data_IF_859003237647
#
_entry.id   IF_859003237647
#
_cell.length_a   1.000
_cell.length_b   1.000
_cell.length_c   1.000
_cell.angle_alpha   90.00
_cell.angle_beta   90.00
_cell.angle_gamma   90.00
#
_symmetry.space_group_name_H-M   'P 1'
#
loop_
_entity.id
_entity.type
_entity.pdbx_description
1 polymer ?
#
# COMPACT_ATOMS: atom_id res chain seq x y z
N UNK A 1 -29.87 -23.09 -23.14
CA UNK A 1 -28.35 -22.84 -23.53
C UNK A 1 -27.76 -23.98 -22.60
N UNK A 2 -27.00 -24.81 -23.02
CA UNK A 2 -26.20 -24.97 -22.02
C UNK A 2 -24.61 -24.53 -21.48
N UNK A 3 -24.67 -23.91 -19.89
CA UNK A 3 -24.00 -23.70 -19.76
C UNK A 3 -22.40 -24.35 -18.96
N UNK A 4 -21.74 -25.01 -19.62
CA UNK A 4 -21.03 -26.18 -19.30
C UNK A 4 -19.45 -25.85 -19.89
N UNK A 5 -18.63 -24.99 -19.25
CA UNK A 5 -17.26 -24.76 -19.67
C UNK A 5 -16.44 -26.11 -19.66
N UNK A 6 -15.82 -26.17 -21.33
CA UNK A 6 -14.63 -27.87 -20.93
C UNK A 6 -13.81 -27.78 -19.68
N UNK A 7 -13.27 -28.54 -19.64
CA UNK A 7 -12.32 -28.74 -18.38
C UNK A 7 -11.19 -28.25 -19.20
N UNK A 8 -10.75 -28.11 -20.41
CA UNK A 8 -9.68 -27.41 -21.07
C UNK A 8 -10.11 -25.52 -20.98
N UNK A 9 -11.37 -24.93 -21.40
CA UNK A 9 -11.36 -23.67 -21.03
C UNK A 9 -11.75 -23.00 -19.17
N UNK A 10 -11.91 -24.37 -18.30
CA UNK A 10 -11.60 -23.95 -17.02
C UNK A 10 -10.28 -23.41 -16.73
N UNK A 11 -9.00 -24.77 -16.81
CA UNK A 11 -8.00 -24.51 -17.04
C UNK A 11 -7.48 -23.46 -17.51
N UNK A 12 -7.49 -22.85 -18.76
CA UNK A 12 -6.97 -21.79 -19.27
C UNK A 12 -7.58 -20.66 -18.48
N UNK A 13 -8.74 -20.30 -18.32
CA UNK A 13 -9.49 -19.01 -17.54
C UNK A 13 -8.43 -19.00 -16.08
N UNK A 14 -8.44 -20.26 -15.21
CA UNK A 14 -7.33 -20.24 -14.20
C UNK A 14 -6.00 -19.58 -14.91
N UNK A 15 -5.53 -20.31 -15.48
CA UNK A 15 -4.09 -19.93 -15.93
C UNK A 15 -3.93 -18.30 -16.19
N UNK A 16 -5.00 -17.55 -17.10
CA UNK A 16 -4.76 -16.48 -16.94
C UNK A 16 -4.93 -15.33 -15.93
N UNK A 17 -5.78 -15.87 -14.66
CA UNK A 17 -5.60 -15.03 -13.86
C UNK A 17 -4.56 -15.58 -12.79
N UNK A 18 -4.23 -16.83 -12.99
CA UNK A 18 -2.72 -16.59 -12.29
C UNK A 18 -1.75 -16.30 -12.62
N UNK A 19 -1.66 -15.83 -13.81
CA UNK A 19 -0.13 -15.48 -14.99
C UNK A 19 -0.63 -14.66 -15.87
N UNK A 20 -0.80 -13.36 -14.85
CA UNK A 20 -1.75 -12.11 -15.74
C UNK A 20 -0.10 -11.33 -16.82
N UNK A 21 -0.70 -10.75 -18.15
CA UNK A 21 0.59 -10.74 -18.52
C UNK A 21 -0.20 -9.37 -19.49
N UNK A 22 0.69 -8.27 -19.52
CA UNK A 22 0.54 -7.25 -20.07
C UNK A 22 0.46 -5.95 -19.10
N UNK A 23 -0.71 -5.16 -19.63
CA UNK A 23 -1.57 -4.44 -18.37
C UNK A 23 -2.31 -5.24 -17.27
N UNK A 24 -2.98 -6.50 -17.74
CA UNK A 24 -3.21 -7.14 -15.94
C UNK A 24 -1.90 -7.52 -15.26
N UNK A 25 -0.79 -7.44 -15.95
CA UNK A 25 0.31 -7.45 -14.88
C UNK A 25 0.49 -6.73 -14.33
N UNK A 26 0.31 -4.98 -14.13
CA UNK A 26 0.39 -3.64 -14.03
C UNK A 26 -0.46 -3.52 -13.16
N UNK A 27 -1.99 -3.99 -13.31
CA UNK A 27 -2.93 -3.74 -12.54
C UNK A 27 -2.56 -4.65 -11.15
N UNK A 28 -2.08 -6.48 -11.21
CA UNK A 28 -1.91 -6.88 -10.37
C UNK A 28 -0.62 -6.31 -9.42
N UNK A 29 0.09 -5.63 -10.01
CA UNK A 29 1.44 -5.17 -9.48
C UNK A 29 0.92 -3.55 -8.78
N UNK A 30 0.00 -2.73 -8.87
CA UNK A 30 -0.36 -1.53 -8.19
C UNK A 30 -1.43 -1.87 -6.91
N UNK A 31 -1.99 -3.29 -7.43
CA UNK A 31 -2.50 -3.80 -6.20
C UNK A 31 -1.60 -4.42 -4.92
N UNK A 32 -0.54 -5.22 -5.48
CA UNK A 32 0.46 -5.43 -4.47
C UNK A 32 0.70 -4.57 -3.71
N UNK A 33 1.29 -3.68 -4.78
CA UNK A 33 1.99 -2.39 -3.83
C UNK A 33 0.69 -1.57 -2.93
N UNK A 34 -0.31 -1.18 -2.85
CA UNK A 34 -1.52 -0.49 -2.37
C UNK A 34 -1.80 -1.96 -1.04
N UNK A 35 -1.57 -3.12 -1.61
CA UNK A 35 -1.80 -3.69 0.01
C UNK A 35 -0.46 -3.92 1.05
N UNK A 36 0.79 -3.37 0.16
CA UNK A 36 1.84 -2.89 1.80
C UNK A 36 1.46 -1.50 2.25
N UNK A 37 0.94 -0.61 1.46
CA UNK A 37 0.35 0.33 2.10
C UNK A 37 -0.53 0.01 3.04
N UNK A 38 -1.57 -0.51 2.80
CA UNK A 38 -2.57 -0.73 3.32
C UNK A 38 -2.26 -1.46 4.90
N UNK A 39 -1.21 -2.05 5.07
CA UNK A 39 -0.76 -3.31 6.18
C UNK A 39 -0.13 -2.67 6.97
N UNK A 40 0.26 -1.48 6.42
CA UNK A 40 0.89 -0.61 7.21
C UNK A 40 0.21 0.78 8.27
N UNK A 41 -0.91 1.07 7.66
CA UNK A 41 -2.16 1.60 7.77
C UNK A 41 -2.63 0.73 9.00
N UNK A 42 -3.12 -0.32 8.79
CA UNK A 42 -3.81 -1.60 9.61
C UNK A 42 -3.24 -1.40 10.98
N UNK A 43 -1.96 -2.13 10.83
CA UNK A 43 -0.92 -2.20 12.13
C UNK A 43 -1.03 -0.56 12.57
N UNK A 44 -0.91 0.63 11.94
CA UNK A 44 -0.98 1.18 13.15
C UNK A 44 -2.33 2.30 13.26
N UNK A 45 -3.15 1.76 12.78
CA UNK A 45 -4.69 1.56 13.19
C UNK A 45 -5.09 1.32 14.49
N UNK A 46 -4.28 -0.04 14.31
CA UNK A 46 -4.71 -1.28 15.55
C UNK A 46 -3.93 -0.28 16.85
N UNK A 47 -2.22 -0.10 16.94
CA UNK A 47 -1.43 0.40 17.56
C UNK A 47 -2.11 1.76 18.20
N UNK A 48 -3.17 2.81 17.34
CA UNK A 48 -3.70 3.82 18.29
C UNK A 48 -4.94 3.71 18.18
N UNK A 49 -5.75 2.03 18.52
CA UNK A 49 -7.26 1.92 19.02
C UNK A 49 -7.70 2.60 17.74
N UNK A 50 -7.64 2.78 16.64
CA UNK A 50 -8.23 3.83 15.73
C UNK A 50 -9.22 2.86 14.44
N UNK A 51 -10.31 3.12 14.34
CA UNK A 51 -10.93 2.15 12.88
C UNK A 51 -10.61 3.15 11.91
N UNK A 52 -10.87 2.13 10.84
CA UNK A 52 -11.08 3.02 9.60
C UNK A 52 -12.06 4.00 9.40
N UNK A 53 -13.21 4.25 9.97
CA UNK A 53 -13.95 5.49 10.47
C UNK A 53 -13.71 6.55 10.95
N UNK A 54 -12.69 6.20 12.12
CA UNK A 54 -11.55 7.41 12.83
C UNK A 54 -10.46 8.02 11.65
N UNK A 55 -10.27 7.30 11.05
CA UNK A 55 -8.68 7.48 9.80
C UNK A 55 -9.70 8.81 9.07
N UNK A 56 -11.22 7.74 8.41
CA UNK A 56 -11.90 8.91 7.33
C UNK A 56 -12.19 10.26 7.97
N UNK A 57 -12.39 10.48 9.01
CA UNK A 57 -12.54 11.68 9.57
C UNK A 57 -11.47 12.85 10.23
N UNK A 58 -10.38 11.65 10.37
CA UNK A 58 -9.29 12.65 10.40
C UNK A 58 -8.34 13.16 8.84
N UNK A 59 -9.09 12.74 8.14
CA UNK A 59 -8.23 12.65 6.75
C UNK A 59 -9.34 13.75 5.71
N UNK A 60 -10.51 14.10 6.34
CA UNK A 60 -11.53 14.63 6.24
C UNK A 60 -12.38 13.83 4.75
N UNK A 61 -12.35 12.23 4.62
CA UNK A 61 -13.03 11.81 3.96
C UNK A 61 -14.18 10.88 4.57
N UNK A 62 -15.46 10.44 3.51
CA UNK A 62 -16.28 9.77 3.93
C UNK A 62 -15.75 8.68 4.43
N UNK A 63 -16.38 7.70 4.86
CA UNK A 63 -16.35 5.93 6.00
C UNK A 63 -16.05 5.35 4.44
N UNK A 64 -17.11 5.52 3.63
CA UNK A 64 -17.12 4.45 2.12
C UNK A 64 -15.92 5.24 1.65
N UNK A 65 -15.53 6.02 1.40
CA UNK A 65 -14.17 6.38 0.19
C UNK A 65 -13.05 5.71 0.99
N UNK A 66 -12.94 5.63 2.02
CA UNK A 66 -11.73 4.49 2.68
C UNK A 66 -12.33 3.56 2.60
N UNK A 67 -13.04 2.52 2.88
CA UNK A 67 -13.64 1.10 2.69
C UNK A 67 -13.61 0.69 1.19
N UNK A 68 -13.71 1.57 0.30
CA UNK A 68 -13.02 1.07 -0.80
C UNK A 68 -11.93 0.55 -1.29
N UNK A 69 -10.60 1.34 -0.53
CA UNK A 69 -9.40 1.02 -0.31
C UNK A 69 -9.17 -0.27 -0.18
N UNK A 70 -9.68 -0.53 1.68
CA UNK A 70 -9.59 -1.53 2.21
C UNK A 70 -10.12 -3.04 1.28
N UNK A 71 -11.32 -2.80 0.76
CA UNK A 71 -11.96 -3.60 -0.33
C UNK A 71 -11.38 -4.16 -1.49
N UNK A 72 -10.15 -2.94 -2.07
CA UNK A 72 -9.91 -3.65 -3.42
C UNK A 72 -10.43 -3.24 -4.18
N UNK A 73 -11.80 -2.38 -3.85
CA UNK A 73 -12.71 -1.78 -5.07
C UNK A 73 -12.48 -0.75 -5.61
N UNK A 74 -11.25 -0.21 -5.19
CA UNK A 74 -10.62 1.64 -6.12
C UNK A 74 -8.77 0.71 -5.60
N UNK A 75 -8.38 1.71 -6.36
CA UNK A 75 -6.67 2.07 -5.77
C UNK A 75 -6.70 3.64 -5.19
N UNK A 76 -5.86 3.20 -4.74
CA UNK A 76 -5.61 4.49 -3.42
C UNK A 76 -4.39 5.05 -4.56
N UNK A 77 -4.56 6.17 -4.30
CA UNK A 77 -3.91 7.36 -4.92
C UNK A 77 -2.80 7.75 -3.76
N UNK A 78 -1.68 8.88 -4.27
CA UNK A 78 -0.45 9.14 -3.99
C UNK A 78 -0.81 10.21 -2.78
N UNK A 79 -1.88 10.95 -3.14
CA UNK A 79 -2.63 12.69 -2.33
C UNK A 79 -2.99 12.00 -1.43
N UNK A 80 -3.99 10.61 -1.22
CA UNK A 80 -4.46 10.26 -0.17
C UNK A 80 -3.59 9.57 0.56
N UNK A 81 -2.44 8.87 0.04
CA UNK A 81 -1.23 8.17 1.05
C UNK A 81 0.00 9.38 1.65
N UNK A 82 -0.55 10.57 1.24
CA UNK A 82 0.21 11.79 1.87
C UNK A 82 -0.67 12.10 3.06
N UNK A 83 -2.10 12.39 2.67
CA UNK A 83 -3.00 12.65 3.79
C UNK A 83 -2.56 11.71 4.97
N UNK A 84 -3.19 10.48 4.98
CA UNK A 84 -2.85 9.26 5.41
C UNK A 84 -1.49 9.16 6.26
N UNK A 85 -0.43 9.40 5.68
CA UNK A 85 0.54 9.40 6.44
C UNK A 85 0.91 10.65 7.30
N UNK A 86 0.49 11.79 7.37
CA UNK A 86 0.32 13.38 8.12
C UNK A 86 -0.72 13.09 9.06
N UNK A 87 -1.55 11.96 8.96
CA UNK A 87 -2.80 11.79 9.51
C UNK A 87 -2.55 11.05 10.93
N UNK A 88 -1.40 10.10 10.66
CA UNK A 88 -1.20 9.32 11.30
C UNK A 88 0.00 9.29 12.11
N UNK A 89 0.91 10.23 11.66
CA UNK A 89 2.12 10.76 11.90
C UNK A 89 3.15 9.57 11.90
N UNK A 90 3.44 9.02 10.93
CA UNK A 90 4.20 8.05 10.38
C UNK A 90 4.83 8.14 8.99
N UNK A 91 5.72 7.27 8.58
CA UNK A 91 6.30 7.44 7.08
C UNK A 91 6.40 5.83 6.54
N UNK A 92 6.12 5.91 5.30
CA UNK A 92 5.86 4.68 4.57
C UNK A 92 7.14 4.19 4.49
N UNK A 93 7.28 2.67 5.05
CA UNK A 93 8.44 1.96 4.30
C UNK A 93 8.22 1.38 3.23
N UNK A 94 9.06 1.00 2.52
CA UNK A 94 9.16 0.84 0.76
C UNK A 94 10.00 -0.45 1.09
N UNK A 95 9.49 -1.89 1.19
CA UNK A 95 9.93 -3.03 1.24
C UNK A 95 10.57 -3.66 -0.06
N UNK A 96 12.40 -3.84 -0.06
CA UNK A 96 12.30 -4.53 -1.53
C UNK A 96 12.23 -5.74 -0.87
N UNK A 97 12.02 -6.47 -1.99
CA UNK A 97 12.21 -7.72 -2.13
C UNK A 97 13.31 -8.46 -1.83
N UNK A 98 13.71 -8.83 -1.00
CA UNK A 98 15.00 -9.32 -0.99
C UNK A 98 15.33 -10.56 -1.81
N UNK A 99 15.97 -10.11 -3.07
CA UNK A 99 16.48 -10.95 -4.21
C UNK A 99 17.46 -11.56 -3.41
N UNK A 100 17.45 -13.15 -3.31
CA UNK A 100 18.48 -13.60 -3.58
C UNK A 100 19.86 -13.67 -4.38
N UNK A 101 20.36 -12.57 -4.37
CA UNK A 101 21.11 -12.02 -5.31
C UNK A 101 22.43 -12.08 -4.63
N UNK A 102 23.52 -12.90 -4.22
CA UNK A 102 24.19 -13.18 -4.15
C UNK A 102 24.71 -14.44 -2.99
N UNK A 103 24.79 -15.37 -3.04
CA UNK A 103 25.34 -16.50 -2.38
C UNK A 103 26.99 -16.09 -2.79
N UNK A 104 27.29 -14.78 -2.29
CA UNK A 104 29.13 -14.78 -2.32
C UNK A 104 29.32 -15.31 -0.67
N UNK A 105 29.44 -16.59 -0.12
CA UNK A 105 29.97 -17.06 0.71
C UNK A 105 31.36 -16.50 0.80
N UNK A 106 31.59 -15.69 1.62
CA UNK A 106 32.56 -14.94 2.31
C UNK A 106 32.14 -13.43 2.70
N UNK A 107 31.40 -12.92 3.19
CA UNK A 107 32.03 -11.80 3.64
C UNK A 107 30.57 -10.92 4.53
N UNK A 108 30.74 -11.49 5.91
CA UNK A 108 29.76 -10.96 7.18
C UNK A 108 30.13 -9.35 6.81
N UNK A 109 29.32 -8.81 6.34
CA UNK A 109 29.29 -6.78 6.75
C UNK A 109 28.48 -6.43 7.88
N UNK A 110 28.21 -6.26 8.86
CA UNK A 110 27.75 -5.60 9.62
C UNK A 110 27.06 -4.23 9.62
N UNK A 111 25.94 -4.11 8.59
CA UNK A 111 25.34 -2.78 8.86
C UNK A 111 24.59 -2.40 9.35
N UNK A 112 25.07 -2.21 10.24
CA UNK A 112 24.54 -1.23 11.47
C UNK A 112 25.22 0.21 10.72
N UNK A 113 24.74 0.87 10.05
CA UNK A 113 25.36 2.47 9.76
C UNK A 113 24.48 3.23 9.50
N UNK A 114 23.81 4.12 10.64
CA UNK A 114 22.65 5.05 9.80
C UNK A 114 22.64 5.71 8.58
N UNK A 115 21.69 5.52 7.84
CA UNK A 115 21.28 6.30 6.37
C UNK A 115 20.84 7.58 7.37
N UNK A 116 21.33 8.29 8.00
CA UNK A 116 20.63 9.94 8.47
C UNK A 116 20.59 10.47 7.16
N UNK A 117 19.06 10.98 6.94
CA UNK A 117 18.49 11.82 6.23
C UNK A 117 18.61 12.85 7.07
N UNK A 118 19.38 13.88 6.14
CA UNK A 118 19.25 15.72 7.35
C UNK A 118 17.60 15.93 7.44
N UNK A 119 16.90 15.85 8.53
CA UNK A 119 15.96 16.92 8.79
C UNK A 119 16.15 18.55 7.98
N UNK A 120 15.01 18.31 7.34
CA UNK A 120 14.77 19.76 6.72
C UNK A 120 13.77 19.58 7.33
N UNK A 121 13.75 20.52 8.41
CA UNK A 121 12.18 20.69 8.89
C UNK A 121 11.99 21.50 8.01
N UNK A 122 10.73 21.77 7.47
CA UNK A 122 9.93 22.32 6.69
C UNK A 122 8.97 22.99 8.17
N UNK A 123 9.19 23.81 8.29
CA UNK A 123 7.54 24.88 9.59
C UNK A 123 6.65 24.68 8.64
N UNK A 124 5.23 24.14 9.15
CA UNK A 124 4.05 23.98 8.45
C UNK A 124 3.32 24.90 9.69
N UNK A 125 3.51 26.07 9.34
CA UNK A 125 2.02 26.63 10.37
C UNK A 125 0.56 25.93 10.52
N UNK A 126 0.36 26.00 11.31
CA UNK A 126 -1.01 25.45 11.21
C UNK A 126 -2.17 26.17 11.48
N UNK A 127 -1.88 27.37 10.81
CA UNK A 127 -3.09 28.04 10.71
C UNK A 127 -3.75 28.59 9.41
N UNK A 128 -3.65 27.72 8.37
CA UNK A 128 -4.84 28.16 7.52
C UNK A 128 -5.34 27.08 6.75
N UNK A 129 -5.73 26.18 7.60
CA UNK A 129 -6.47 25.30 7.05
C UNK A 129 -8.11 25.13 6.82
N UNK A 130 -8.50 26.32 7.60
CA UNK A 130 -10.09 26.40 7.85
C UNK A 130 -10.36 27.65 7.71
N UNK A 131 -10.23 28.02 6.29
CA UNK A 131 -10.55 29.36 4.99
C UNK A 131 -11.22 28.50 3.76
N UNK A 132 -12.61 28.97 3.83
CA UNK A 132 -13.31 28.98 2.16
C UNK A 132 -13.58 27.31 2.15
#
# INVERSE_FOLDING_TARGET
>A
MTTKYTNQEAIDFFHDIFNPTGDALIDTKAYDLMGQYLTQIEQVLDQQSMTQKDLANKIGTSASYISQFFNFNKLINFKTLAKIELALDINFELKQPITDSVRNENNIIPVTEKFSISNEEFPVSNDELYAA
#
